data_IF_710369145826
#
_entry.id   IF_710369145826
#
_cell.length_a   1.000
_cell.length_b   1.000
_cell.length_c   1.000
_cell.angle_alpha   90.00
_cell.angle_beta   90.00
_cell.angle_gamma   90.00
#
_symmetry.space_group_name_H-M   'P 1'
#
loop_
_entity.id
_entity.type
_entity.pdbx_description
1 polymer ?
#
# COMPACT_ATOMS: atom_id res chain seq x y z
N UNK A 1 36.10 19.78 25.28
CA UNK A 1 35.29 18.65 24.80
C UNK A 1 34.07 18.10 25.65
N UNK A 2 32.95 18.45 26.03
CA UNK A 2 31.80 18.10 26.77
C UNK A 2 31.15 18.42 26.22
N UNK A 3 29.15 17.55 26.33
CA UNK A 3 28.08 18.44 26.14
C UNK A 3 27.85 17.40 24.97
N UNK A 4 27.68 16.65 24.10
CA UNK A 4 26.99 16.06 23.24
C UNK A 4 25.80 15.45 23.75
N UNK A 5 25.65 15.41 25.34
CA UNK A 5 24.28 14.39 25.46
C UNK A 5 23.29 14.81 25.84
N UNK A 6 23.13 16.02 25.36
CA UNK A 6 22.24 16.66 25.99
C UNK A 6 20.62 16.81 24.94
N UNK A 7 20.74 15.20 24.65
CA UNK A 7 19.81 15.41 23.15
C UNK A 7 18.26 15.53 24.20
N UNK A 8 17.05 16.67 23.79
CA UNK A 8 16.28 16.44 24.41
C UNK A 8 15.25 15.69 23.73
N UNK A 9 14.41 15.13 24.77
CA UNK A 9 13.75 13.77 24.24
C UNK A 9 12.39 14.12 22.88
N UNK A 10 12.97 13.76 21.90
CA UNK A 10 12.41 13.91 20.67
C UNK A 10 11.03 12.65 20.99
N UNK A 11 9.99 13.35 20.99
CA UNK A 11 8.84 13.29 21.54
C UNK A 11 8.53 11.88 20.22
N UNK A 12 8.28 10.63 21.28
CA UNK A 12 8.01 9.35 20.62
C UNK A 12 6.56 9.82 20.20
N UNK A 13 6.70 10.31 18.95
CA UNK A 13 5.41 10.50 18.02
C UNK A 13 4.68 9.64 17.02
N UNK A 14 3.60 8.50 18.14
CA UNK A 14 3.15 7.27 17.55
C UNK A 14 3.46 7.22 15.85
N UNK A 15 3.61 6.03 15.29
CA UNK A 15 3.75 6.52 13.56
C UNK A 15 1.96 6.62 13.25
N UNK A 16 1.44 6.00 13.70
CA UNK A 16 -0.14 6.47 13.56
C UNK A 16 -1.02 7.58 13.81
N UNK A 17 -0.42 9.02 14.80
CA UNK A 17 -0.61 10.21 14.78
C UNK A 17 0.01 10.70 13.58
N UNK A 18 1.08 10.25 13.31
CA UNK A 18 1.68 11.28 11.93
C UNK A 18 1.78 11.23 10.75
N UNK A 19 0.56 10.24 10.63
CA UNK A 19 0.03 9.49 9.67
C UNK A 19 -0.92 10.32 9.69
N UNK A 20 -2.17 10.39 10.58
CA UNK A 20 -3.50 10.69 10.55
C UNK A 20 -3.17 12.56 10.26
N UNK A 21 -2.30 13.08 10.96
CA UNK A 21 -1.88 14.32 10.30
C UNK A 21 -2.04 14.21 8.39
N UNK A 22 -1.02 13.78 8.15
CA UNK A 22 -0.60 13.60 7.16
C UNK A 22 -2.17 13.65 6.21
N UNK A 23 -3.04 12.58 6.06
CA UNK A 23 -4.14 12.51 5.93
C UNK A 23 -4.92 13.76 6.07
N UNK A 24 -5.14 14.05 6.91
CA UNK A 24 -5.85 15.25 7.20
C UNK A 24 -6.05 16.18 6.46
N UNK A 25 -3.61 16.98 6.20
CA UNK A 25 -3.94 17.41 5.51
C UNK A 25 -4.01 17.46 3.94
N UNK A 26 -4.49 16.71 3.45
CA UNK A 26 -3.86 16.62 1.99
C UNK A 26 -5.24 16.48 1.35
N UNK A 27 -5.65 17.32 0.67
CA UNK A 27 -6.70 18.23 -0.06
C UNK A 27 -7.61 16.99 -0.76
N UNK A 28 -9.15 16.73 -1.19
CA UNK A 28 -10.08 16.36 -1.53
C UNK A 28 -9.82 15.72 -2.48
N UNK A 29 -9.05 16.01 -3.43
CA UNK A 29 -8.75 15.73 -4.76
C UNK A 29 -7.97 14.72 -5.25
N UNK A 30 -6.54 14.83 -4.13
CA UNK A 30 -6.01 14.55 -3.87
C UNK A 30 -6.04 13.04 -3.00
N UNK A 31 -6.85 13.07 -2.19
CA UNK A 31 -7.29 11.84 -1.85
C UNK A 31 -8.19 11.15 -2.97
N UNK A 32 -9.32 10.95 -3.56
CA UNK A 32 -10.09 10.91 -4.56
C UNK A 32 -8.78 10.34 -5.33
N UNK A 33 -7.99 10.82 -5.81
CA UNK A 33 -6.90 10.22 -6.47
C UNK A 33 -6.50 8.88 -5.93
N UNK A 34 -5.83 8.96 -4.75
CA UNK A 34 -5.03 7.95 -4.04
C UNK A 34 -5.81 6.57 -3.14
N UNK A 35 -7.72 6.84 -3.83
CA UNK A 35 -8.31 5.91 -3.18
C UNK A 35 -8.95 5.21 -4.65
N UNK A 36 -7.88 5.65 -5.81
CA UNK A 36 -8.49 4.96 -7.00
C UNK A 36 -7.79 3.30 -6.97
N UNK A 37 -8.72 2.38 -7.21
CA UNK A 37 -7.50 1.47 -7.17
C UNK A 37 -7.34 1.08 -8.50
N UNK A 38 -6.09 0.77 -8.84
CA UNK A 38 -5.18 0.92 -10.29
C UNK A 38 -6.01 -0.65 -10.75
N UNK A 39 -6.50 -1.80 -10.51
CA UNK A 39 -7.00 -2.94 -11.31
C UNK A 39 -7.55 -3.72 -10.16
N UNK A 40 -8.52 -4.24 -11.09
CA UNK A 40 -9.92 -5.14 -10.62
C UNK A 40 -9.17 -6.22 -9.38
N UNK A 41 -8.05 -6.62 -9.55
CA UNK A 41 -7.43 -7.27 -8.93
C UNK A 41 -6.93 -6.85 -7.28
N UNK A 42 -6.02 -5.79 -7.48
CA UNK A 42 -5.87 -4.83 -6.33
C UNK A 42 -7.02 -4.64 -5.74
N UNK A 43 -8.60 -4.59 -5.70
CA UNK A 43 -9.79 -3.92 -5.02
C UNK A 43 -10.05 -5.48 -4.38
N UNK A 44 -9.44 -6.38 -5.09
CA UNK A 44 -9.97 -8.36 -4.41
C UNK A 44 -8.97 -8.42 -2.80
N UNK A 45 -7.97 -7.64 -3.07
CA UNK A 45 -6.47 -7.54 -2.42
C UNK A 45 -6.80 -6.80 -1.05
N UNK A 46 -7.43 -5.72 -1.33
CA UNK A 46 -7.75 -4.79 -0.47
C UNK A 46 -9.09 -5.07 0.73
N UNK A 47 -9.78 -5.80 -0.03
CA UNK A 47 -11.22 -6.63 0.77
C UNK A 47 -10.11 -7.78 1.54
N UNK A 48 -9.68 -8.65 0.95
CA UNK A 48 -8.82 -9.49 1.45
C UNK A 48 -7.77 -9.06 2.81
N UNK A 49 -7.60 -7.92 2.94
CA UNK A 49 -6.77 -7.83 3.81
C UNK A 49 -7.90 -6.76 4.97
N UNK A 50 -8.22 -6.06 4.36
CA UNK A 50 -9.65 -5.33 5.22
C UNK A 50 -10.27 -6.44 6.76
N UNK A 51 -10.93 -7.67 5.79
CA UNK A 51 -11.12 -8.89 6.20
C UNK A 51 -10.42 -9.57 7.20
N UNK A 52 -9.16 -9.60 6.55
CA UNK A 52 -8.43 -10.08 7.56
C UNK A 52 -7.77 -9.17 8.80
N UNK A 53 -7.81 -7.93 8.77
CA UNK A 53 -7.70 -6.89 9.98
C UNK A 53 -8.67 -7.17 10.84
N UNK A 54 -10.04 -7.32 10.25
CA UNK A 54 -11.24 -6.99 11.40
C UNK A 54 -11.61 -8.32 11.85
N UNK A 55 -11.06 -9.55 11.33
CA UNK A 55 -11.74 -10.88 11.63
C UNK A 55 -12.49 -11.47 10.51
N UNK A 56 -12.60 -13.07 10.58
CA UNK A 56 -13.85 -13.53 10.12
C UNK A 56 -15.19 -12.97 10.17
N UNK A 57 -15.69 -12.27 9.72
CA UNK A 57 -17.47 -11.85 9.59
C UNK A 57 -17.76 -12.24 8.70
N UNK A 58 -19.28 -13.04 9.26
CA UNK A 58 -19.84 -13.60 7.68
C UNK A 58 -20.68 -12.47 7.42
N UNK A 59 -20.14 -11.88 5.93
CA UNK A 59 -20.71 -10.62 5.03
C UNK A 59 -22.13 -10.27 5.33
N UNK A 60 -23.28 -11.50 4.89
CA UNK A 60 -24.41 -11.09 4.34
C UNK A 60 -25.82 -10.81 5.63
N UNK A 61 -25.48 -10.68 6.86
CA UNK A 61 -26.42 -10.13 8.01
C UNK A 61 -25.94 -9.30 8.91
N UNK A 62 -25.01 -8.57 8.95
CA UNK A 62 -24.55 -7.29 9.95
C UNK A 62 -24.26 -6.46 9.06
N UNK A 63 -24.73 -5.30 10.02
CA UNK A 63 -23.57 -3.86 9.70
C UNK A 63 -23.01 -3.64 10.39
N UNK A 64 -21.75 -3.93 9.67
CA UNK A 64 -20.11 -3.72 10.10
C UNK A 64 -19.64 -2.62 10.98
N UNK A 65 -20.39 -2.51 12.44
CA UNK A 65 -19.75 -1.27 12.85
C UNK A 65 -18.24 -1.70 13.71
N UNK A 66 -17.29 -1.03 13.29
CA UNK A 66 -16.01 -1.09 13.73
C UNK A 66 -15.34 -0.08 14.98
N UNK A 67 -15.58 -0.36 15.91
CA UNK A 67 -15.12 0.73 17.19
C UNK A 67 -13.75 0.38 17.28
N UNK A 68 -12.54 1.60 16.91
CA UNK A 68 -11.57 1.24 17.62
C UNK A 68 -11.06 2.67 17.99
N UNK A 69 -9.73 2.75 19.29
CA UNK A 69 -9.74 3.83 19.07
C UNK A 69 -8.82 4.39 17.92
N UNK A 70 -8.21 5.85 18.54
CA UNK A 70 -6.93 6.52 17.49
C UNK A 70 -5.89 5.68 17.23
N UNK A 71 -5.49 5.09 18.31
CA UNK A 71 -3.78 4.54 18.01
C UNK A 71 -3.77 3.17 17.17
N UNK A 72 -4.83 2.44 17.78
CA UNK A 72 -5.26 1.41 16.77
C UNK A 72 -5.44 1.58 15.35
N UNK A 73 -6.42 2.27 15.06
CA UNK A 73 -6.97 3.09 13.57
C UNK A 73 -5.70 3.63 13.11
N UNK A 74 -4.59 4.16 13.63
CA UNK A 74 -3.68 4.83 12.85
C UNK A 74 -2.05 3.34 12.46
N UNK A 75 -2.59 2.97 13.65
CA UNK A 75 -1.71 1.81 13.15
C UNK A 75 -2.10 0.70 11.99
N UNK A 76 -3.34 0.21 11.91
CA UNK A 76 -4.14 -0.15 10.75
C UNK A 76 -3.74 0.65 9.64
N UNK A 77 -3.71 1.61 9.80
CA UNK A 77 -4.15 2.31 8.41
C UNK A 77 -2.68 2.71 8.16
N UNK A 78 -1.65 2.74 8.88
CA UNK A 78 -0.11 2.28 8.49
C UNK A 78 0.28 1.06 7.56
N UNK A 79 -0.22 -0.26 8.24
CA UNK A 79 -0.03 -1.29 7.89
C UNK A 79 -0.56 -1.49 6.50
N UNK A 80 -1.51 -1.04 6.52
CA UNK A 80 -2.51 -0.72 5.15
C UNK A 80 -1.90 -0.18 4.02
N UNK A 81 -0.62 0.82 4.06
CA UNK A 81 -0.10 1.71 3.42
C UNK A 81 1.05 1.24 3.17
N UNK A 82 1.88 0.76 3.80
CA UNK A 82 3.01 -0.35 3.40
C UNK A 82 2.83 -1.21 2.72
N UNK A 83 1.46 -1.93 2.93
CA UNK A 83 1.07 -3.24 2.37
C UNK A 83 0.71 -2.68 0.94
N UNK A 84 -0.18 -1.34 0.77
CA UNK A 84 -0.20 -0.84 -0.44
C UNK A 84 1.25 -0.51 -1.68
N UNK A 85 2.58 -0.09 -0.50
CA UNK A 85 3.49 0.03 -1.47
C UNK A 85 3.81 -0.95 -1.95
N UNK A 86 4.19 -2.17 -0.81
CA UNK A 86 4.64 -3.07 -1.17
C UNK A 86 4.01 -3.77 -2.96
N UNK A 87 2.90 -3.88 -2.80
CA UNK A 87 1.64 -4.50 -3.88
C UNK A 87 2.14 -3.53 -4.96
N UNK A 88 2.53 -1.92 -4.81
CA UNK A 88 2.59 -1.14 -6.11
C UNK A 88 4.27 -1.59 -6.79
N UNK A 89 5.17 -1.98 -5.51
CA UNK A 89 6.62 -2.12 -6.08
C UNK A 89 6.52 -3.57 -7.21
N UNK A 90 5.66 -4.69 -6.51
CA UNK A 90 5.92 -5.62 -7.06
C UNK A 90 5.14 -5.74 -8.45
N UNK A 91 3.51 -4.73 -8.81
CA UNK A 91 3.53 -4.46 -9.86
C UNK A 91 4.19 -3.70 -10.79
N UNK A 92 5.16 -2.93 -10.45
CA UNK A 92 5.82 -2.63 -11.27
C UNK A 92 7.22 -3.16 -12.15
N UNK A 93 7.52 -4.49 -10.69
CA UNK A 93 8.34 -5.20 -11.34
C UNK A 93 8.05 -6.27 -12.03
N UNK A 94 6.75 -6.82 -11.91
CA UNK A 94 5.91 -7.66 -13.03
C UNK A 94 5.84 -6.85 -14.14
N UNK A 95 5.13 -5.80 -14.24
CA UNK A 95 5.65 -4.58 -15.32
C UNK A 95 6.93 -4.92 -16.53
N UNK A 96 7.88 -4.82 -15.90
CA UNK A 96 9.62 -4.26 -16.04
C UNK A 96 9.42 -5.70 -16.87
N UNK A 97 9.38 -7.39 -16.05
CA UNK A 97 9.21 -8.57 -16.55
C UNK A 97 9.20 -9.01 -17.62
N UNK A 98 7.70 -7.86 -17.67
CA UNK A 98 6.93 -8.74 -19.12
C UNK A 98 7.51 -7.88 -20.07
N UNK A 99 7.57 -6.36 -20.19
CA UNK A 99 8.25 -5.69 -21.31
C UNK A 99 9.51 -6.11 -21.62
N UNK A 100 10.48 -6.84 -20.82
CA UNK A 100 11.95 -7.56 -21.00
C UNK A 100 11.24 -8.84 -22.10
N UNK A 101 10.67 -9.60 -21.17
CA UNK A 101 10.07 -10.48 -22.20
C UNK A 101 9.58 -10.60 -23.55
N UNK A 102 8.73 -9.65 -23.93
CA UNK A 102 8.13 -9.11 -25.20
C UNK A 102 9.33 -8.53 -26.09
N UNK A 103 10.33 -7.65 -25.59
CA UNK A 103 11.85 -7.44 -26.23
C UNK A 103 12.35 -8.57 -26.45
N UNK A 104 12.67 -9.84 -25.92
CA UNK A 104 13.08 -10.77 -26.03
C UNK A 104 12.82 -11.52 -27.12
N UNK A 105 11.14 -11.67 -27.04
CA UNK A 105 10.58 -12.18 -27.59
C UNK A 105 10.64 -12.14 -29.58
N UNK A 106 10.77 -10.58 -29.96
CA UNK A 106 11.25 -9.91 -31.28
C UNK A 106 12.97 -10.09 -31.49
N UNK A 107 13.72 -10.88 -30.30
CA UNK A 107 14.75 -10.72 -31.15
C UNK A 107 14.91 -12.04 -31.25
N UNK A 108 13.57 -13.31 -30.90
CA UNK A 108 13.81 -13.91 -31.41
C UNK A 108 13.35 -15.00 -32.40
N UNK A 109 12.17 -13.90 -33.09
CA UNK A 109 11.61 -13.94 -34.35
C UNK A 109 11.89 -13.75 -35.55
N UNK A 110 13.46 -13.01 -35.61
CA UNK A 110 14.16 -12.78 -36.90
C UNK A 110 15.79 -13.66 -37.29
N UNK A 111 15.12 -15.36 -37.05
CA UNK A 111 16.01 -15.86 -37.59
C UNK A 111 15.70 -16.31 -38.51
N UNK A 112 17.12 -16.14 -39.49
CA UNK A 112 16.88 -16.65 -40.96
C UNK A 112 16.88 -18.04 -41.40
N UNK A 113 15.59 -18.15 -41.46
CA UNK A 113 14.88 -19.93 -42.03
C UNK A 113 16.04 -19.56 -43.06
N UNK A 114 17.22 -20.59 -43.07
CA UNK A 114 18.13 -21.22 -44.08
C UNK A 114 17.82 -21.95 -45.02
N UNK A 115 16.86 -21.65 -46.01
CA UNK A 115 16.60 -22.10 -47.18
C UNK A 115 18.04 -23.18 -48.03
#
# INVERSE_FOLDING_TARGET
MSNFWKSEPTTDREPSESLMRYIQSLNPETIAHLSRPASPETIRMMEHNIVGLLGVLPGEQFDVSISTNREHLGRLLASAMMSGYFLRNAEQRMSFEKSLQNWSGDLAGDAPTAD
#
